data_IF_497477403552
#
_entry.id   IF_497477403552
#
_cell.length_a   1.000
_cell.length_b   1.000
_cell.length_c   1.000
_cell.angle_alpha   90.00
_cell.angle_beta   90.00
_cell.angle_gamma   90.00
#
_symmetry.space_group_name_H-M   'P 1'
#
loop_
_entity.id
_entity.type
_entity.pdbx_description
1 polymer ?
#
# COMPACT_ATOMS: atom_id res chain seq x y z
N UNK A 1 0.66 2.36 -17.93
CA UNK A 1 -0.27 2.31 -18.49
C UNK A 1 -0.24 2.54 -20.09
N UNK A 2 0.04 1.01 -21.05
CA UNK A 2 0.61 1.00 -22.19
C UNK A 2 -1.46 1.94 -22.87
N UNK A 3 -2.54 1.34 -22.42
CA UNK A 3 -3.79 1.87 -22.81
C UNK A 3 -4.00 3.52 -22.67
N UNK A 4 -3.09 4.66 -21.89
CA UNK A 4 -3.62 6.44 -21.68
C UNK A 4 -2.51 6.50 -22.89
N UNK A 5 -1.16 5.89 -23.35
CA UNK A 5 -0.09 5.83 -24.33
C UNK A 5 -0.53 6.16 -25.79
N UNK A 6 -1.15 4.38 -25.82
CA UNK A 6 -1.24 3.76 -26.98
C UNK A 6 -2.66 4.72 -27.64
N UNK A 7 -3.75 5.03 -26.95
CA UNK A 7 -5.14 5.89 -27.45
C UNK A 7 -4.69 7.69 -26.97
N UNK A 8 -3.41 8.24 -26.89
CA UNK A 8 -3.47 9.69 -26.54
C UNK A 8 -4.28 10.81 -27.68
N UNK A 9 -4.56 10.20 -28.73
CA UNK A 9 -4.71 11.42 -29.56
C UNK A 9 -6.57 11.14 -29.61
N UNK A 10 -7.34 9.86 -29.50
CA UNK A 10 -8.51 9.84 -29.10
C UNK A 10 -9.03 10.56 -27.49
N UNK A 11 -8.23 10.55 -26.58
CA UNK A 11 -8.41 10.79 -25.48
C UNK A 11 -7.92 12.36 -24.87
N UNK A 12 -7.48 12.98 -26.26
CA UNK A 12 -7.28 14.50 -26.19
C UNK A 12 -8.89 15.59 -25.82
N UNK A 13 -8.42 15.94 -24.46
CA UNK A 13 -9.53 16.89 -23.96
C UNK A 13 -9.55 18.23 -23.31
N UNK A 14 -9.94 19.13 -23.48
CA UNK A 14 -9.69 20.53 -22.77
C UNK A 14 -9.98 20.55 -21.04
N UNK A 15 -10.44 19.18 -20.93
CA UNK A 15 -10.78 18.84 -19.30
C UNK A 15 -11.05 17.36 -19.05
N UNK A 16 -10.40 16.78 -18.14
CA UNK A 16 -10.69 15.85 -17.60
C UNK A 16 -11.48 15.84 -16.28
N UNK A 17 -12.93 15.25 -16.26
CA UNK A 17 -13.53 15.25 -14.68
C UNK A 17 -13.42 13.66 -14.43
N UNK A 18 -12.75 14.09 -12.79
CA UNK A 18 -12.92 12.52 -12.20
C UNK A 18 -13.22 12.64 -11.09
N UNK A 19 -14.49 11.84 -10.70
CA UNK A 19 -15.76 11.94 -9.57
C UNK A 19 -15.19 10.88 -8.65
N UNK A 20 -14.47 10.41 -8.11
CA UNK A 20 -13.66 8.98 -7.65
C UNK A 20 -12.76 9.77 -6.08
N UNK A 21 -13.85 10.80 -5.76
CA UNK A 21 -12.59 11.65 -4.43
C UNK A 21 -14.12 11.29 -3.56
N UNK A 22 -13.93 12.00 -2.36
CA UNK A 22 -14.77 12.24 -1.15
C UNK A 22 -15.36 13.66 -1.00
N UNK A 23 -16.57 13.46 -0.28
CA UNK A 23 -17.15 14.70 0.14
C UNK A 23 -16.33 15.47 1.21
N UNK A 24 -16.85 16.54 1.44
CA UNK A 24 -15.50 17.18 2.51
C UNK A 24 -16.60 16.83 3.66
N UNK A 25 -18.11 17.09 3.87
CA UNK A 25 -19.34 15.98 4.91
C UNK A 25 -20.12 15.88 4.20
N UNK A 26 -21.47 15.27 5.17
CA UNK A 26 -22.45 14.93 4.71
C UNK A 26 -23.12 16.38 3.27
N UNK A 27 -23.61 16.20 2.78
CA UNK A 27 -24.67 17.22 2.37
C UNK A 27 -23.04 18.76 1.17
N UNK A 28 -22.17 18.58 1.82
CA UNK A 28 -20.72 19.99 1.25
C UNK A 28 -19.88 18.86 0.85
N UNK A 29 -19.85 19.79 -0.65
CA UNK A 29 -19.37 19.37 -1.80
C UNK A 29 -17.51 19.49 -1.47
N UNK A 30 -16.93 18.97 -2.06
CA UNK A 30 -15.55 19.55 -1.89
C UNK A 30 -14.98 19.68 -3.45
N UNK A 31 -13.56 20.50 -3.75
CA UNK A 31 -13.12 20.21 -4.84
C UNK A 31 -11.91 19.53 -4.45
N UNK A 32 -11.44 18.35 -5.11
CA UNK A 32 -10.09 17.95 -4.16
C UNK A 32 -8.98 18.33 -5.45
N UNK A 33 -8.34 19.20 -4.94
CA UNK A 33 -7.14 19.83 -5.58
C UNK A 33 -5.75 18.76 -5.34
N UNK A 34 -5.57 17.85 -4.68
CA UNK A 34 -4.37 17.49 -4.66
C UNK A 34 -4.79 15.93 -3.99
N UNK A 35 -4.04 14.47 -4.02
CA UNK A 35 -3.83 13.20 -3.83
C UNK A 35 -2.85 13.18 -3.05
N UNK A 36 -2.86 11.99 -2.14
CA UNK A 36 -1.29 11.30 -1.57
C UNK A 36 -1.18 10.07 -2.56
N UNK A 37 0.15 10.24 -3.07
CA UNK A 37 0.83 9.27 -3.93
C UNK A 37 0.78 7.68 -2.82
N UNK A 38 0.45 6.25 -3.27
CA UNK A 38 0.71 5.43 -2.56
C UNK A 38 1.77 4.26 -2.89
N UNK A 39 2.41 4.47 -1.71
CA UNK A 39 3.72 3.32 -1.57
C UNK A 39 3.56 1.49 -0.91
N UNK A 40 3.44 0.79 -1.76
CA UNK A 40 2.98 -0.64 -0.52
C UNK A 40 4.42 -1.04 -1.14
N UNK A 41 4.93 -2.08 -0.15
CA UNK A 41 6.09 -2.93 -0.22
C UNK A 41 5.71 -4.71 0.31
N UNK A 42 6.44 -5.39 0.62
CA UNK A 42 6.49 -6.68 1.00
C UNK A 42 7.53 -6.90 1.69
N UNK A 43 7.56 -6.84 2.86
CA UNK A 43 9.12 -7.68 3.63
C UNK A 43 9.01 -8.47 4.32
N UNK A 44 10.07 -9.80 4.13
CA UNK A 44 10.07 -10.99 3.91
C UNK A 44 11.03 -11.20 4.61
N UNK A 45 10.30 -11.64 6.34
CA UNK A 45 11.76 -12.33 7.27
C UNK A 45 11.80 -13.93 7.45
N UNK A 46 12.86 -14.23 6.81
CA UNK A 46 13.62 -15.44 7.11
C UNK A 46 14.44 -15.66 8.38
N UNK A 47 13.73 -16.57 9.82
CA UNK A 47 14.90 -16.74 10.36
C UNK A 47 15.04 -18.65 10.21
N UNK A 48 14.29 -19.21 10.75
CA UNK A 48 14.66 -20.41 10.67
C UNK A 48 14.61 -21.37 9.24
N UNK A 49 15.30 -22.27 9.37
CA UNK A 49 14.80 -23.56 7.69
C UNK A 49 13.61 -24.01 7.97
N UNK A 50 12.48 -23.94 9.04
CA UNK A 50 11.65 -24.66 9.33
C UNK A 50 10.18 -24.25 10.32
N UNK A 51 9.75 -24.39 10.18
CA UNK A 51 8.72 -24.12 11.10
C UNK A 51 9.28 -24.70 12.78
N UNK A 52 9.19 -24.11 13.82
CA UNK A 52 9.67 -24.13 15.44
C UNK A 52 8.57 -24.69 16.40
N UNK A 53 8.48 -25.53 17.19
CA UNK A 53 7.47 -25.85 18.18
C UNK A 53 7.65 -24.27 19.38
N UNK A 54 6.95 -23.69 19.71
CA UNK A 54 7.21 -22.08 20.47
C UNK A 54 7.63 -22.76 21.81
N UNK A 55 7.03 -23.95 22.23
CA UNK A 55 7.56 -24.18 24.04
C UNK A 55 9.11 -24.35 23.69
N UNK A 56 9.41 -25.15 22.68
CA UNK A 56 10.90 -25.56 22.86
C UNK A 56 11.66 -24.82 22.20
N UNK A 57 11.66 -24.06 21.98
CA UNK A 57 12.64 -23.04 21.14
C UNK A 57 12.49 -21.60 21.34
N UNK A 58 10.84 -21.24 22.33
CA UNK A 58 10.58 -19.90 22.78
C UNK A 58 12.03 -19.19 23.40
N UNK A 59 12.57 -17.87 22.77
CA UNK A 59 13.83 -17.26 23.69
C UNK A 59 15.03 -17.91 23.21
N UNK A 60 14.78 -18.97 22.51
CA UNK A 60 16.00 -19.82 21.75
C UNK A 60 16.57 -19.09 20.43
N UNK A 61 15.52 -19.69 19.56
CA UNK A 61 15.48 -18.94 18.06
C UNK A 61 15.09 -17.66 17.82
N UNK A 62 15.60 -16.89 16.93
CA UNK A 62 15.02 -15.80 16.71
C UNK A 62 13.32 -15.76 15.98
N UNK A 63 12.61 -15.43 16.64
CA UNK A 63 11.16 -15.60 15.78
C UNK A 63 11.12 -14.25 15.37
N UNK A 64 10.67 -14.54 13.78
CA UNK A 64 10.79 -13.34 12.57
C UNK A 64 9.49 -12.43 13.05
N UNK A 65 8.50 -13.20 13.75
CA UNK A 65 7.35 -11.84 14.01
C UNK A 65 7.74 -10.85 14.76
N UNK A 66 8.81 -11.20 15.80
CA UNK A 66 9.09 -10.42 16.75
C UNK A 66 10.21 -9.43 16.04
N UNK A 67 10.97 -10.03 15.06
CA UNK A 67 12.26 -9.40 14.42
C UNK A 67 11.30 -8.34 13.37
N UNK A 68 10.10 -8.67 12.77
CA UNK A 68 9.42 -7.68 12.52
C UNK A 68 8.65 -6.65 12.79
N UNK A 69 8.05 -6.98 14.01
CA UNK A 69 8.11 -5.30 14.64
C UNK A 69 8.66 -4.88 15.46
N UNK A 70 9.76 -5.31 15.56
CA UNK A 70 11.18 -4.26 16.11
C UNK A 70 11.65 -3.58 14.48
N UNK A 71 11.74 -3.90 13.63
CA UNK A 71 11.56 -3.23 12.64
C UNK A 71 10.59 -2.17 12.15
N UNK A 72 9.67 -2.60 12.95
CA UNK A 72 8.56 -1.50 12.22
C UNK A 72 8.03 -0.11 13.59
N UNK A 73 8.74 -0.62 14.66
CA UNK A 73 9.26 0.42 15.80
C UNK A 73 10.01 1.54 15.69
#
# INVERSE_FOLDING_TARGET
APFLRDNADELRASLALICDTGMYADGRPAITTQLRGLMGEEIVVRAASRDLHSGNFGGLAANPIQVLVNALA
#
